data_IF_229412354932
#
_entry.id   IF_229412354932
#
_cell.length_a   1.000
_cell.length_b   1.000
_cell.length_c   1.000
_cell.angle_alpha   90.00
_cell.angle_beta   90.00
_cell.angle_gamma   90.00
#
_symmetry.space_group_name_H-M   'P 1'
#
loop_
_entity.id
_entity.type
_entity.pdbx_description
1 polymer ?
#
# COMPACT_ATOMS: atom_id res chain seq x y z
N UNK A 1 38.48 -20.75 6.20
CA UNK A 1 38.37 -19.82 5.73
C UNK A 1 37.44 -19.66 4.60
N UNK A 2 36.27 -19.74 4.10
CA UNK A 2 35.04 -20.09 3.40
C UNK A 2 34.63 -18.16 3.27
N UNK A 3 34.95 -17.65 1.95
CA UNK A 3 34.12 -16.67 2.15
C UNK A 3 33.14 -16.94 1.46
N UNK A 4 31.86 -16.04 2.17
CA UNK A 4 30.17 -16.51 1.49
C UNK A 4 30.26 -15.26 -0.22
N UNK A 5 30.34 -15.84 -0.95
CA UNK A 5 29.46 -15.18 -2.12
C UNK A 5 28.58 -13.79 -1.95
N UNK A 6 29.17 -12.40 -1.55
CA UNK A 6 28.14 -11.61 -1.99
C UNK A 6 27.56 -11.90 -3.21
N UNK A 7 25.93 -11.65 -3.17
CA UNK A 7 25.28 -11.56 -4.57
C UNK A 7 25.71 -9.97 -4.85
N UNK A 8 26.54 -9.68 -4.66
CA UNK A 8 27.39 -7.92 -5.92
C UNK A 8 26.01 -7.86 -7.00
N UNK A 9 24.66 -7.69 -6.70
CA UNK A 9 24.45 -7.00 -8.00
C UNK A 9 24.55 -5.83 -8.21
N UNK A 10 26.28 -5.38 -8.81
CA UNK A 10 26.44 -4.37 -9.35
C UNK A 10 26.10 -4.35 -10.66
N UNK A 11 25.32 -3.97 -10.92
CA UNK A 11 25.22 -3.68 -12.39
C UNK A 11 25.10 -2.18 -12.30
N UNK A 12 26.39 -1.67 -13.03
CA UNK A 12 26.56 0.00 -13.29
C UNK A 12 26.20 0.17 -14.60
N UNK A 13 24.67 0.26 -14.89
CA UNK A 13 24.04 1.01 -16.12
C UNK A 13 24.54 2.41 -15.83
N UNK A 14 25.21 3.10 -16.88
CA UNK A 14 24.91 4.57 -16.95
C UNK A 14 23.59 5.25 -16.65
N UNK A 15 23.66 5.96 -15.94
CA UNK A 15 22.29 6.51 -15.63
C UNK A 15 22.21 7.89 -16.27
N UNK A 16 20.99 7.88 -17.13
CA UNK A 16 20.61 8.95 -17.82
C UNK A 16 19.99 10.03 -16.61
N UNK A 17 20.61 11.28 -16.69
CA UNK A 17 19.67 12.25 -15.57
C UNK A 17 18.50 12.98 -16.37
N UNK A 18 17.26 11.90 -15.37
CA UNK A 18 16.24 12.68 -15.67
C UNK A 18 15.93 13.64 -14.93
N UNK A 19 16.47 15.48 -15.27
CA UNK A 19 16.11 16.36 -15.03
C UNK A 19 14.62 16.68 -14.90
N UNK A 20 14.08 16.88 -13.60
CA UNK A 20 12.63 16.88 -13.61
C UNK A 20 12.68 18.39 -13.58
N UNK A 21 12.06 19.01 -14.53
CA UNK A 21 11.59 20.86 -14.95
C UNK A 21 10.40 20.54 -13.90
N UNK A 22 10.14 20.97 -13.09
CA UNK A 22 8.71 21.45 -12.13
C UNK A 22 8.64 22.81 -13.35
N UNK A 23 8.14 22.68 -14.65
CA UNK A 23 7.26 23.70 -14.97
C UNK A 23 6.68 24.64 -14.16
N UNK A 24 6.76 25.77 -14.31
CA UNK A 24 5.51 26.97 -12.95
C UNK A 24 4.96 27.02 -14.48
N UNK A 25 3.76 26.77 -14.79
CA UNK A 25 3.00 27.27 -15.98
C UNK A 25 2.36 28.56 -15.45
N UNK A 26 3.20 29.73 -16.13
CA UNK A 26 3.50 31.07 -16.13
C UNK A 26 1.55 31.47 -17.22
N UNK A 27 0.62 31.09 -16.88
CA UNK A 27 -1.01 31.92 -17.48
C UNK A 27 -0.81 33.66 -16.98
N UNK A 28 -0.68 34.42 -18.30
CA UNK A 28 -0.81 36.00 -18.06
C UNK A 28 -1.82 36.35 -17.38
N UNK A 29 -2.48 37.20 -16.79
CA UNK A 29 -3.60 37.72 -16.14
C UNK A 29 -2.91 39.12 -16.41
N UNK A 30 -4.27 39.97 -16.67
CA UNK A 30 -3.72 41.32 -16.64
C UNK A 30 -3.50 41.67 -15.06
N UNK A 31 -2.68 42.65 -15.00
CA UNK A 31 -2.76 42.94 -13.67
C UNK A 31 -3.18 43.93 -13.08
N UNK A 32 -3.66 43.52 -11.95
CA UNK A 32 -4.65 44.50 -10.82
C UNK A 32 -3.80 45.75 -10.36
N UNK A 33 -3.82 46.90 -10.60
CA UNK A 33 -3.53 48.17 -9.68
C UNK A 33 -4.24 48.38 -8.92
N UNK A 34 -3.32 48.07 -7.64
CA UNK A 34 -3.16 48.32 -6.54
C UNK A 34 -2.12 47.87 -5.47
N UNK A 35 -1.28 48.94 -4.91
CA UNK A 35 0.10 48.85 -4.01
C UNK A 35 0.32 48.00 -2.76
N UNK A 36 -0.48 46.67 -2.89
CA UNK A 36 0.40 46.42 -1.92
C UNK A 36 1.54 45.47 -2.07
N UNK A 37 2.33 45.94 -0.95
CA UNK A 37 4.00 45.73 -0.91
C UNK A 37 3.80 43.60 -0.81
N UNK A 38 3.94 43.47 -2.03
CA UNK A 38 4.31 41.82 -1.94
C UNK A 38 5.25 41.52 -1.12
N UNK A 39 5.10 41.03 0.29
CA UNK A 39 6.15 40.81 1.17
C UNK A 39 7.14 39.39 -0.05
N UNK A 40 7.49 39.49 -0.46
CA UNK A 40 8.60 37.94 -1.13
C UNK A 40 8.27 36.96 -0.22
N UNK A 41 7.57 36.00 -0.30
CA UNK A 41 7.65 34.96 0.25
C UNK A 41 8.72 33.36 -0.06
N UNK A 42 9.33 33.87 1.19
CA UNK A 42 10.49 33.09 1.57
C UNK A 42 10.00 31.31 0.85
N UNK A 43 11.02 30.63 0.24
CA UNK A 43 10.45 29.86 -0.42
C UNK A 43 10.88 28.56 0.18
N UNK A 44 10.41 28.27 1.36
CA UNK A 44 10.52 26.84 2.44
C UNK A 44 11.55 25.76 1.37
N UNK A 45 13.13 25.56 1.49
CA UNK A 45 14.21 24.63 1.12
C UNK A 45 14.15 23.26 2.03
N UNK A 46 14.62 22.33 1.74
CA UNK A 46 14.92 21.25 2.12
C UNK A 46 15.88 21.34 3.40
N UNK A 47 17.11 22.78 3.19
CA UNK A 47 18.13 22.39 3.97
C UNK A 47 17.06 23.60 5.36
N UNK A 48 15.84 23.94 4.89
CA UNK A 48 15.33 24.26 5.78
C UNK A 48 14.50 23.45 6.98
N UNK A 49 14.25 22.44 6.53
CA UNK A 49 13.60 20.87 6.99
C UNK A 49 14.90 20.67 7.55
N UNK A 50 15.58 20.00 7.33
CA UNK A 50 17.08 19.66 7.91
C UNK A 50 17.31 20.12 9.16
N UNK A 51 17.36 21.86 9.05
CA UNK A 51 17.56 22.44 10.06
C UNK A 51 16.47 22.77 11.56
N UNK A 52 14.90 22.47 10.82
CA UNK A 52 14.19 22.06 11.56
C UNK A 52 14.38 20.84 12.40
N UNK A 53 14.39 19.77 12.14
CA UNK A 53 14.80 18.48 12.62
C UNK A 53 16.15 18.57 13.45
N UNK A 54 17.28 18.66 12.76
CA UNK A 54 18.52 19.13 14.09
C UNK A 54 17.92 20.03 15.36
N UNK A 55 17.21 21.16 15.01
CA UNK A 55 16.73 22.39 16.30
C UNK A 55 16.39 21.41 17.30
N UNK A 56 14.88 20.87 16.67
CA UNK A 56 13.70 20.34 17.57
C UNK A 56 13.78 19.02 17.88
N UNK A 57 14.75 18.11 17.54
CA UNK A 57 15.19 16.38 17.89
C UNK A 57 16.46 16.25 17.88
N UNK A 58 17.47 16.82 17.21
CA UNK A 58 18.96 16.77 17.21
C UNK A 58 19.30 16.30 15.78
N UNK A 59 20.75 15.46 15.31
CA UNK A 59 21.07 15.28 14.65
C UNK A 59 20.37 14.19 13.38
N UNK A 60 19.62 14.76 11.94
CA UNK A 60 19.16 14.15 11.47
C UNK A 60 19.95 13.44 10.51
N UNK A 61 19.78 11.66 10.46
CA UNK A 61 20.70 11.06 10.21
C UNK A 61 20.29 10.26 8.85
N UNK A 62 19.03 10.78 8.29
CA UNK A 62 18.40 10.23 7.03
C UNK A 62 17.33 11.38 6.69
N UNK A 63 16.79 11.67 5.67
CA UNK A 63 15.87 11.83 4.91
C UNK A 63 15.26 11.29 3.80
N UNK A 64 14.33 11.20 3.39
CA UNK A 64 14.08 10.60 2.64
C UNK A 64 12.25 11.17 2.26
N UNK A 65 11.73 11.22 0.59
CA UNK A 65 10.81 11.38 0.40
C UNK A 65 10.20 10.48 0.05
N UNK A 66 8.30 10.41 0.42
CA UNK A 66 7.69 9.52 0.75
C UNK A 66 6.25 9.87 -0.10
N UNK A 67 5.15 8.94 0.46
CA UNK A 67 4.13 9.33 0.27
C UNK A 67 3.96 9.29 -1.41
N UNK A 68 2.86 10.14 -2.05
CA UNK A 68 2.31 9.96 -3.53
C UNK A 68 3.28 11.05 -4.21
N UNK A 69 4.11 11.38 -4.00
CA UNK A 69 5.48 12.00 -4.73
C UNK A 69 6.18 10.60 -4.88
N UNK A 70 6.80 9.87 -4.32
CA UNK A 70 7.41 9.01 -5.38
C UNK A 70 7.11 7.65 -5.75
N UNK A 71 5.35 7.49 -6.12
CA UNK A 71 4.79 6.74 -6.52
C UNK A 71 4.14 7.36 -8.11
N UNK A 72 4.34 8.68 -8.51
CA UNK A 72 3.75 9.42 -9.61
C UNK A 72 2.28 9.22 -10.34
N UNK A 73 1.54 9.05 -9.36
CA UNK A 73 0.44 9.23 -9.57
C UNK A 73 -0.29 10.24 -10.22
N UNK A 74 -0.50 11.26 -9.59
CA UNK A 74 -0.78 12.73 -9.56
C UNK A 74 0.32 13.68 -9.26
N UNK A 75 0.21 15.19 -9.30
CA UNK A 75 1.30 16.19 -9.21
C UNK A 75 0.78 16.31 -7.68
N UNK A 76 1.90 15.76 -6.75
CA UNK A 76 1.65 16.25 -5.02
C UNK A 76 1.09 17.91 -4.68
N UNK A 77 0.24 17.37 -3.83
CA UNK A 77 -0.16 19.12 -2.85
C UNK A 77 0.64 19.35 -2.03
N UNK A 78 1.41 18.34 -1.46
CA UNK A 78 1.93 18.26 -0.32
C UNK A 78 2.82 17.27 -0.30
N UNK A 79 4.22 17.03 0.11
CA UNK A 79 5.23 16.22 -0.33
C UNK A 79 5.59 15.94 1.51
N UNK A 80 5.08 14.94 1.10
CA UNK A 80 5.39 14.14 2.45
C UNK A 80 7.26 13.46 2.65
N UNK A 81 7.84 14.00 3.53
CA UNK A 81 9.19 13.14 3.71
C UNK A 81 9.50 12.40 5.37
N UNK A 82 9.98 11.59 5.18
CA UNK A 82 10.53 10.89 6.45
C UNK A 82 12.04 11.07 6.48
N UNK A 83 11.91 11.44 8.02
CA UNK A 83 13.47 12.05 9.01
C UNK A 83 13.53 11.08 9.74
N UNK A 84 15.27 10.42 10.04
CA UNK A 84 15.74 9.99 10.76
C UNK A 84 16.69 10.87 11.52
N UNK A 85 16.58 10.51 12.82
CA UNK A 85 17.97 10.83 14.04
C UNK A 85 18.11 10.38 14.84
N UNK A 86 19.78 10.35 15.33
CA UNK A 86 20.55 9.03 15.24
C UNK A 86 19.91 9.16 17.08
N UNK A 87 19.53 9.86 18.00
CA UNK A 87 18.96 9.29 18.84
C UNK A 87 18.43 10.63 19.17
N UNK A 88 16.64 11.45 19.79
CA UNK A 88 16.08 12.06 20.30
C UNK A 88 16.93 12.47 21.59
N UNK A 89 17.74 13.78 21.48
CA UNK A 89 18.11 14.30 22.48
C UNK A 89 17.47 15.62 23.11
N UNK A 90 16.88 16.07 22.28
CA UNK A 90 16.11 17.87 22.90
C UNK A 90 14.76 16.94 23.06
N UNK A 91 13.62 16.16 22.36
CA UNK A 91 12.19 16.31 22.01
C UNK A 91 12.41 14.74 21.69
N UNK A 92 11.45 13.38 22.97
CA UNK A 92 11.22 12.81 22.48
C UNK A 92 10.58 12.31 21.67
N UNK A 93 10.84 11.54 20.59
CA UNK A 93 9.58 11.24 19.48
C UNK A 93 8.78 10.00 19.77
N UNK A 94 7.89 10.33 20.34
CA UNK A 94 6.34 9.47 20.50
C UNK A 94 6.23 9.23 19.02
N UNK A 95 6.29 7.86 18.53
CA UNK A 95 6.18 7.34 17.26
C UNK A 95 4.42 7.19 17.11
N UNK A 96 4.34 7.34 16.17
CA UNK A 96 2.69 7.47 15.74
C UNK A 96 1.53 8.18 16.60
N UNK A 97 2.03 9.47 16.92
CA UNK A 97 1.60 10.61 17.69
C UNK A 97 1.76 11.75 16.64
N UNK A 98 1.09 12.96 16.68
CA UNK A 98 0.95 13.95 15.79
C UNK A 98 2.34 14.66 16.57
N UNK A 99 2.94 14.30 18.05
CA UNK A 99 4.17 14.71 18.42
C UNK A 99 5.59 14.70 17.44
N UNK A 100 5.21 13.52 16.88
CA UNK A 100 6.52 13.54 15.82
C UNK A 100 6.04 13.57 14.41
N UNK A 101 5.67 14.41 14.38
CA UNK A 101 5.25 15.43 12.63
C UNK A 101 5.71 17.05 13.00
N UNK A 102 5.34 17.38 12.08
CA UNK A 102 5.70 18.76 11.38
C UNK A 102 5.44 19.06 10.33
N UNK A 103 4.67 20.36 9.64
CA UNK A 103 4.88 20.97 8.31
C UNK A 103 5.86 22.19 8.31
N UNK A 104 6.04 22.00 7.63
CA UNK A 104 7.26 22.89 7.12
C UNK A 104 7.14 23.56 5.43
N UNK A 105 6.45 24.76 5.28
CA UNK A 105 5.98 25.18 3.98
C UNK A 105 4.76 24.52 3.30
N UNK A 106 5.56 23.47 2.19
CA UNK A 106 5.58 22.42 0.93
C UNK A 106 5.20 20.91 2.12
N UNK A 107 6.02 20.95 2.91
CA UNK A 107 6.33 19.74 3.39
C UNK A 107 5.46 19.02 4.64
N UNK A 108 5.35 17.52 4.55
CA UNK A 108 4.92 17.02 5.76
C UNK A 108 6.08 16.32 6.41
N UNK A 109 6.33 16.46 7.40
CA UNK A 109 7.71 15.49 7.89
C UNK A 109 7.05 14.67 8.93
N UNK A 110 7.27 13.35 9.03
CA UNK A 110 7.13 12.15 9.86
C UNK A 110 8.90 12.27 10.70
N UNK A 111 9.27 12.24 11.99
CA UNK A 111 10.24 11.59 12.54
C UNK A 111 10.64 10.84 13.18
N UNK A 112 11.40 9.84 13.22
CA UNK A 112 11.35 8.53 13.33
C UNK A 112 13.26 8.72 14.16
N UNK A 113 13.11 8.09 15.28
CA UNK A 113 14.29 7.74 16.13
C UNK A 113 15.28 6.54 15.32
N UNK A 114 16.59 6.91 15.24
CA UNK A 114 17.54 5.63 14.66
C UNK A 114 16.87 3.82 14.95
N UNK A 115 16.86 4.14 16.14
CA UNK A 115 16.31 2.66 16.49
C UNK A 115 15.55 2.33 16.24
N UNK A 116 14.32 3.31 16.70
CA UNK A 116 13.09 2.82 16.10
C UNK A 116 12.95 1.94 14.85
N UNK A 117 13.04 3.22 13.83
CA UNK A 117 13.30 2.52 12.86
C UNK A 117 13.99 1.67 11.60
N UNK A 118 15.28 1.14 12.46
CA UNK A 118 15.83 -0.33 12.54
C UNK A 118 15.17 -1.24 12.77
N UNK A 119 14.54 -1.25 13.96
CA UNK A 119 13.59 -2.82 14.41
C UNK A 119 12.95 -2.20 13.65
N UNK A 120 11.85 -1.55 12.97
CA UNK A 120 11.05 -1.44 11.88
C UNK A 120 11.40 -2.24 10.96
N UNK A 121 12.77 -2.04 10.20
CA UNK A 121 12.92 -2.69 9.46
C UNK A 121 13.34 -4.13 9.55
N UNK A 122 13.99 -4.87 10.63
CA UNK A 122 14.24 -5.68 11.22
C UNK A 122 12.79 -7.03 11.04
N UNK A 123 11.70 -5.86 11.49
CA UNK A 123 9.80 -6.57 11.44
C UNK A 123 9.75 -6.60 9.89
N UNK A 124 10.36 -6.05 9.07
CA UNK A 124 10.34 -5.80 7.42
C UNK A 124 8.91 -4.98 7.33
N UNK A 125 8.78 -3.86 8.19
CA UNK A 125 7.90 -2.67 7.80
C UNK A 125 8.08 -2.03 6.39
N UNK A 126 6.74 -1.82 5.48
CA UNK A 126 6.70 -1.80 4.22
C UNK A 126 7.33 -0.20 4.16
N UNK A 127 7.32 0.82 5.32
CA UNK A 127 7.26 1.84 4.94
C UNK A 127 8.88 1.45 5.10
N UNK A 128 9.92 1.74 5.76
CA UNK A 128 11.10 1.39 5.88
C UNK A 128 11.57 0.65 4.78
N UNK A 129 11.13 -0.44 4.37
CA UNK A 129 11.64 -0.92 3.12
C UNK A 129 11.53 -0.02 1.92
N UNK A 130 10.58 0.42 1.63
CA UNK A 130 10.16 1.57 1.02
C UNK A 130 11.48 2.64 0.84
N UNK A 131 11.78 3.39 1.70
CA UNK A 131 12.56 4.26 1.52
C UNK A 131 13.91 3.54 1.61
N UNK A 132 14.48 2.31 2.06
CA UNK A 132 16.24 1.63 1.44
C UNK A 132 15.70 1.67 -0.17
N UNK A 133 14.96 1.72 -0.46
CA UNK A 133 14.71 0.93 -2.31
C UNK A 133 14.36 2.22 -3.22
N UNK A 134 14.55 3.78 -2.43
CA UNK A 134 14.16 5.02 -3.50
C UNK A 134 15.48 4.99 -3.80
N UNK A 135 14.95 5.49 -5.33
CA UNK A 135 16.13 6.23 -6.56
C UNK A 135 16.69 7.28 -5.42
N UNK A 136 17.94 7.64 -5.76
CA UNK A 136 18.90 8.70 -5.75
C UNK A 136 18.28 9.80 -5.20
N UNK A 137 17.40 10.23 -6.85
CA UNK A 137 16.57 11.48 -6.45
C UNK A 137 15.66 11.94 -5.31
N UNK A 138 14.77 10.18 -4.96
CA UNK A 138 14.03 10.51 -3.78
C UNK A 138 14.55 10.08 -2.57
N UNK A 139 16.22 10.46 -2.26
CA UNK A 139 16.90 10.62 -1.11
C UNK A 139 17.48 11.64 -0.82
N UNK A 140 17.02 12.73 0.26
CA UNK A 140 17.82 14.06 0.03
C UNK A 140 18.91 14.19 1.29
N UNK A 141 18.98 13.08 1.93
CA UNK A 141 20.44 12.62 3.30
C UNK A 141 19.89 11.13 3.27
N UNK A 142 21.24 10.13 2.92
CA UNK A 142 21.24 8.71 2.93
C UNK A 142 21.59 8.49 4.38
N UNK A 143 20.69 7.21 4.91
CA UNK A 143 20.76 6.96 6.15
C UNK A 143 22.46 5.94 6.20
N UNK A 144 23.09 7.10 6.83
CA UNK A 144 24.97 5.84 7.34
C UNK A 144 24.50 4.67 8.20
N UNK A 145 23.93 3.65 7.93
CA UNK A 145 24.30 2.54 9.12
C UNK A 145 24.54 1.04 8.63
N UNK A 146 25.39 0.10 8.95
CA UNK A 146 25.75 -1.05 8.08
C UNK A 146 24.39 -2.06 8.34
N UNK A 147 23.65 -1.80 9.26
CA UNK A 147 22.61 -2.64 9.20
C UNK A 147 21.52 -2.12 8.09
N UNK A 148 21.35 -1.70 7.93
CA UNK A 148 20.53 -0.98 6.62
C UNK A 148 21.28 -1.50 5.44
N UNK A 149 22.23 -0.98 5.64
CA UNK A 149 22.81 -1.70 4.50
C UNK A 149 22.89 -2.69 3.83
N UNK A 150 23.54 -3.75 4.79
CA UNK A 150 23.50 -5.48 4.89
C UNK A 150 22.06 -6.02 5.33
N UNK A 151 21.12 -5.15 5.15
CA UNK A 151 20.07 -5.71 5.58
C UNK A 151 19.66 -7.26 4.46
N UNK A 152 19.03 -8.10 5.33
CA UNK A 152 18.70 -9.05 4.36
C UNK A 152 17.12 -9.05 4.38
N UNK A 153 16.26 -9.80 3.63
CA UNK A 153 15.01 -10.01 3.30
C UNK A 153 14.57 -11.46 4.07
N UNK A 154 14.07 -11.02 5.49
CA UNK A 154 13.35 -12.35 5.89
C UNK A 154 12.05 -12.76 5.63
N UNK A 155 12.00 -13.42 4.36
CA UNK A 155 10.60 -14.17 3.56
C UNK A 155 9.51 -14.51 4.80
N UNK A 156 9.64 -14.83 5.79
CA UNK A 156 8.46 -15.36 6.65
C UNK A 156 8.05 -13.92 7.27
N UNK A 157 8.72 -13.24 7.89
CA UNK A 157 8.26 -11.92 8.19
C UNK A 157 7.81 -10.46 7.06
N UNK A 158 8.03 -11.13 5.98
CA UNK A 158 7.89 -10.32 5.29
C UNK A 158 6.50 -10.52 4.59
N UNK A 159 6.27 -12.01 4.74
CA UNK A 159 5.17 -12.39 4.32
C UNK A 159 3.62 -12.08 5.21
N UNK A 160 4.16 -11.58 6.36
CA UNK A 160 3.18 -11.87 7.44
C UNK A 160 3.11 -10.46 7.05
N UNK A 161 3.96 -9.57 7.30
CA UNK A 161 4.14 -7.92 7.63
C UNK A 161 2.97 -7.29 6.31
N UNK A 162 3.12 -7.64 4.95
CA UNK A 162 2.49 -7.77 3.75
C UNK A 162 1.06 -7.58 3.37
N UNK A 163 1.14 -9.61 4.50
CA UNK A 163 -0.60 -9.53 4.56
C UNK A 163 -1.32 -9.06 5.41
N UNK A 164 -0.72 -8.87 6.26
CA UNK A 164 -1.77 -8.04 7.91
C UNK A 164 -1.70 -6.62 7.63
N UNK A 165 -0.88 -5.69 6.97
CA UNK A 165 -0.88 -4.68 6.19
C UNK A 165 -2.08 -4.36 5.17
N UNK A 166 -2.14 -5.50 4.07
CA UNK A 166 -2.99 -5.58 3.09
C UNK A 166 -4.31 -5.83 3.80
N UNK A 167 -4.32 -6.49 4.34
CA UNK A 167 -5.84 -6.77 5.31
C UNK A 167 -6.36 -5.67 6.31
N UNK A 168 -5.51 -4.96 7.23
CA UNK A 168 -5.82 -3.88 7.92
C UNK A 168 -5.97 -2.96 7.11
N UNK A 169 -5.57 -2.49 5.85
CA UNK A 169 -5.82 -1.36 5.03
C UNK A 169 -7.22 -1.57 4.76
N UNK A 170 -7.23 -3.07 3.92
CA UNK A 170 -8.59 -3.49 3.42
C UNK A 170 -10.18 -2.78 4.47
N UNK A 171 -9.80 -3.70 5.72
CA UNK A 171 -10.83 -3.41 6.49
C UNK A 171 -10.95 -1.67 6.93
N UNK A 172 -10.03 -1.06 6.97
CA UNK A 172 -9.50 0.54 6.90
C UNK A 172 -10.69 1.14 6.08
N UNK A 173 -10.21 0.71 5.01
CA UNK A 173 -11.29 1.12 3.90
C UNK A 173 -12.89 1.01 3.71
N UNK A 174 -13.08 -0.53 4.39
CA UNK A 174 -14.40 -0.39 4.74
C UNK A 174 -14.36 0.80 5.42
N UNK A 175 -13.75 0.92 6.64
CA UNK A 175 -14.55 1.93 7.90
C UNK A 175 -14.37 3.49 7.45
N UNK A 176 -13.87 3.62 6.57
CA UNK A 176 -13.63 4.76 6.33
C UNK A 176 -14.79 5.44 4.94
N UNK A 177 -15.24 4.14 4.52
CA UNK A 177 -16.54 4.48 3.67
C UNK A 177 -17.74 4.77 4.85
N UNK A 178 -18.28 3.13 5.59
CA UNK A 178 -19.21 3.45 6.13
C UNK A 178 -19.44 3.94 7.33
N UNK A 179 -18.46 4.83 7.61
CA UNK A 179 -18.48 5.05 9.08
C UNK A 179 -17.97 6.97 9.12
N UNK A 180 -16.94 7.17 8.06
CA UNK A 180 -16.28 8.57 7.43
C UNK A 180 -17.09 8.92 6.49
N UNK A 181 -17.95 8.00 5.63
CA UNK A 181 -18.88 8.64 4.68
C UNK A 181 -17.84 9.20 3.43
N UNK A 182 -16.53 8.74 3.23
CA UNK A 182 -15.71 9.25 2.58
C UNK A 182 -15.41 8.17 1.31
N UNK A 183 -16.22 8.28 0.28
CA UNK A 183 -15.78 7.17 -0.97
C UNK A 183 -14.48 7.68 -1.68
N UNK A 184 -14.22 8.68 -1.73
CA UNK A 184 -12.86 9.05 -2.23
C UNK A 184 -11.70 8.38 -1.53
N UNK A 185 -11.68 8.82 0.05
CA UNK A 185 -10.59 7.85 0.32
C UNK A 185 -10.88 6.82 0.93
N UNK A 186 -12.13 6.24 0.99
CA UNK A 186 -11.95 4.63 0.54
C UNK A 186 -11.64 4.07 -0.71
N UNK A 187 -11.77 4.22 -1.48
CA UNK A 187 -10.96 4.05 -3.06
C UNK A 187 -9.53 4.19 -2.97
N UNK A 188 -9.04 5.45 -1.99
CA UNK A 188 -7.30 5.33 -2.19
C UNK A 188 -7.00 3.88 -0.93
N UNK A 189 -7.62 3.76 -0.11
CA UNK A 189 -7.40 2.98 0.99
C UNK A 189 -7.60 1.25 -0.12
N UNK A 190 -8.43 1.05 -0.75
CA UNK A 190 -8.61 0.13 -1.53
C UNK A 190 -7.78 -0.37 -2.29
N UNK A 191 -7.20 1.06 -3.29
CA UNK A 191 -6.01 0.97 -3.97
C UNK A 191 -4.57 0.50 -3.31
N UNK A 192 -4.41 1.16 -2.17
CA UNK A 192 -2.99 0.70 -1.83
C UNK A 192 -2.61 -0.39 -1.17
N UNK A 193 -3.91 -1.40 -0.64
CA UNK A 193 -4.21 -2.72 -0.57
C UNK A 193 -3.40 -3.26 -1.36
N UNK A 194 -3.21 -3.17 -2.96
CA UNK A 194 -3.01 -3.70 -4.50
C UNK A 194 -1.27 -3.22 -4.19
N UNK A 195 -1.08 -2.19 -4.09
CA UNK A 195 0.07 -1.79 -4.01
C UNK A 195 1.03 -2.35 -2.82
N UNK A 196 0.17 -2.40 -1.70
CA UNK A 196 0.77 -3.29 -0.78
C UNK A 196 1.33 -4.19 -1.20
N UNK A 197 0.49 -5.32 -1.86
CA UNK A 197 0.98 -6.72 -2.21
C UNK A 197 2.04 -6.63 -3.42
N UNK A 198 1.86 -5.80 -4.39
CA UNK A 198 2.77 -5.82 -5.58
C UNK A 198 4.29 -5.07 -4.79
N UNK A 199 4.76 -4.17 -4.23
CA UNK A 199 5.71 -3.75 -3.30
C UNK A 199 6.24 -5.03 -2.64
N UNK A 200 5.27 -5.53 -2.26
CA UNK A 200 6.08 -7.25 -1.24
C UNK A 200 6.29 -7.90 -2.32
N UNK A 201 5.48 -7.95 -3.38
CA UNK A 201 6.38 -9.06 -4.21
C UNK A 201 7.36 -8.77 -5.14
N UNK A 202 7.84 -7.49 -4.95
CA UNK A 202 9.22 -6.81 -5.83
C UNK A 202 10.09 -6.95 -4.75
N UNK A 203 9.59 -6.97 -3.39
CA UNK A 203 10.57 -7.16 -2.47
C UNK A 203 10.55 -8.76 -1.94
N UNK A 204 10.10 -9.89 -2.20
CA UNK A 204 10.37 -11.06 -2.15
C UNK A 204 11.12 -11.71 -3.63
N UNK A 205 10.96 -10.56 -4.54
CA UNK A 205 11.61 -11.58 -5.83
C UNK A 205 12.97 -11.08 -5.96
N UNK A 206 13.17 -9.69 -5.63
CA UNK A 206 14.18 -8.73 -5.67
C UNK A 206 15.25 -8.33 -4.79
N UNK A 207 14.88 -8.77 -3.46
CA UNK A 207 15.16 -8.11 -2.26
C UNK A 207 15.43 -6.79 -1.88
N UNK A 208 14.19 -5.73 -3.31
CA UNK A 208 13.90 -4.36 -3.10
C UNK A 208 12.86 -4.20 -4.03
N UNK A 209 12.39 -2.69 -4.14
CA UNK A 209 11.18 -2.22 -4.99
C UNK A 209 12.07 -1.36 -6.15
N UNK A 210 12.00 -1.89 -7.34
CA UNK A 210 12.09 -1.55 -8.63
C UNK A 210 11.47 -0.90 -9.27
N UNK A 211 10.04 -0.78 -9.07
CA UNK A 211 9.08 -0.12 -9.88
C UNK A 211 8.08 0.53 -9.06
N UNK A 212 8.44 1.33 -8.67
CA UNK A 212 6.95 2.01 -7.70
C UNK A 212 5.82 2.60 -8.45
N UNK A 213 5.91 2.79 -9.90
CA UNK A 213 4.80 2.73 -10.53
C UNK A 213 3.60 1.57 -10.58
N UNK A 214 4.18 0.00 -10.55
CA UNK A 214 3.83 -0.87 -10.75
C UNK A 214 2.36 -1.00 -10.70
N UNK A 215 1.56 -0.13 -9.56
CA UNK A 215 0.96 -0.91 -8.87
C UNK A 215 -0.41 0.17 -9.42
N UNK A 216 0.17 1.23 -10.40
CA UNK A 216 -0.73 2.14 -10.66
C UNK A 216 -1.98 2.28 -11.17
N UNK A 217 -2.11 1.32 -12.28
CA UNK A 217 -2.92 0.57 -12.99
C UNK A 217 -4.55 0.24 -11.90
N UNK A 218 -4.23 -0.20 -10.63
CA UNK A 218 -5.20 -0.13 -9.99
C UNK A 218 -5.89 1.05 -9.49
N UNK A 219 -5.49 2.08 -9.48
CA UNK A 219 -6.25 3.63 -9.35
C UNK A 219 -7.17 3.39 -9.93
N UNK A 220 -6.67 3.51 -11.62
CA UNK A 220 -7.97 4.00 -12.71
C UNK A 220 -9.28 2.80 -12.65
N UNK A 221 -8.62 1.46 -12.53
CA UNK A 221 -9.43 0.74 -12.50
C UNK A 221 -10.37 0.47 -10.73
N UNK A 222 -10.47 0.58 -10.14
CA UNK A 222 -10.76 1.08 -8.44
C UNK A 222 -11.43 2.40 -8.63
N UNK A 223 -11.22 3.58 -8.81
CA UNK A 223 -11.66 4.72 -8.96
C UNK A 223 -13.25 4.33 -9.76
N UNK A 224 -12.35 4.16 -11.03
CA UNK A 224 -13.69 4.00 -12.45
C UNK A 224 -14.54 3.17 -11.86
N UNK A 225 -14.61 2.24 -10.98
CA UNK A 225 -15.63 1.37 -10.28
C UNK A 225 -16.47 1.61 -9.44
N UNK A 226 -15.82 2.75 -8.37
CA UNK A 226 -16.64 3.56 -7.55
C UNK A 226 -17.52 4.70 -8.40
N UNK A 227 -17.12 5.45 -9.07
CA UNK A 227 -17.51 6.39 -10.01
C UNK A 227 -18.39 5.52 -10.16
N UNK A 228 -18.10 5.02 -11.29
CA UNK A 228 -19.15 4.57 -12.20
C UNK A 228 -20.25 3.46 -11.73
N UNK A 229 -20.18 2.61 -10.76
CA UNK A 229 -21.34 2.47 -9.66
C UNK A 229 -21.93 3.38 -8.92
N UNK A 230 -21.42 4.65 -8.84
CA UNK A 230 -21.92 5.94 -7.77
C UNK A 230 -21.73 5.31 -6.47
N UNK A 231 -20.58 4.60 -5.73
CA UNK A 231 -20.26 3.98 -4.27
C UNK A 231 -20.92 5.25 -3.48
N UNK A 232 -21.80 4.17 -2.63
CA UNK A 232 -22.60 5.70 -1.82
C UNK A 232 -22.39 5.20 -0.19
N UNK A 233 -22.04 5.87 0.50
CA UNK A 233 -21.64 5.50 2.22
C UNK A 233 -23.37 5.53 2.64
N UNK A 234 -24.18 5.80 2.04
CA UNK A 234 -25.77 5.67 2.62
C UNK A 234 -26.40 4.10 2.31
N UNK A 235 -25.91 3.79 1.35
CA UNK A 235 -26.76 2.76 0.79
C UNK A 235 -25.92 1.78 1.06
N UNK A 236 -24.90 1.82 1.99
CA UNK A 236 -23.72 0.52 2.59
C UNK A 236 -23.15 -0.56 1.46
N UNK A 237 -22.62 0.34 0.94
CA UNK A 237 -21.73 -0.30 -0.42
C UNK A 237 -21.01 -1.04 -0.77
N UNK A 238 -20.88 -1.32 0.63
CA UNK A 238 -19.26 -1.73 1.23
C UNK A 238 -19.06 -3.20 0.13
N UNK A 239 -20.57 -3.38 0.39
CA UNK A 239 -21.01 -5.07 0.22
C UNK A 239 -20.84 -5.24 -1.78
N UNK A 240 -20.95 -4.00 -2.37
CA UNK A 240 -20.49 -3.82 -3.68
C UNK A 240 -18.89 -4.09 -3.98
N UNK A 241 -18.30 -2.93 -3.28
CA UNK A 241 -17.04 -2.84 -3.48
C UNK A 241 -16.24 -4.06 -3.17
N UNK A 242 -17.01 -5.11 -2.12
CA UNK A 242 -16.03 -6.42 -1.87
C UNK A 242 -16.77 -7.46 -2.84
N UNK A 243 -17.85 -7.53 -3.40
CA UNK A 243 -18.28 -8.79 -4.37
C UNK A 243 -17.63 -8.26 -5.48
N UNK A 244 -17.09 -6.95 -6.15
CA UNK A 244 -16.42 -6.33 -6.82
C UNK A 244 -14.89 -7.19 -6.71
N UNK A 245 -13.94 -6.68 -5.99
CA UNK A 245 -12.90 -6.56 -5.54
C UNK A 245 -12.05 -8.06 -4.69
N UNK A 246 -12.92 -8.40 -4.27
CA UNK A 246 -12.42 -9.74 -2.85
C UNK A 246 -11.99 -10.62 -3.79
N UNK A 247 -12.32 -11.13 -5.19
CA UNK A 247 -11.59 -11.78 -6.42
C UNK A 247 -9.98 -11.34 -6.18
N UNK A 248 -10.61 -10.04 -7.30
CA UNK A 248 -8.86 -9.34 -7.14
C UNK A 248 -7.71 -9.47 -6.16
N UNK A 249 -8.58 -9.07 -4.62
CA UNK A 249 -7.68 -9.21 -3.68
C UNK A 249 -7.09 -10.47 -3.64
N UNK A 250 -7.68 -11.66 -3.25
CA UNK A 250 -7.36 -13.03 -3.19
C UNK A 250 -5.98 -13.24 -4.08
N UNK A 251 -6.65 -12.91 -5.24
CA UNK A 251 -5.40 -13.32 -6.73
C UNK A 251 -4.04 -12.25 -6.06
N UNK A 252 -3.71 -11.15 -6.09
CA UNK A 252 -2.84 -10.87 -5.64
C UNK A 252 -2.31 -11.18 -4.03
N UNK A 253 -3.15 -12.05 -3.23
CA UNK A 253 -2.40 -11.86 -2.07
C UNK A 253 -2.10 -13.81 -2.38
N UNK A 254 -2.52 -14.28 -3.47
CA UNK A 254 -2.02 -16.00 -4.45
C UNK A 254 -0.72 -15.50 -5.07
N UNK A 255 -0.66 -14.76 -5.50
CA UNK A 255 0.65 -13.60 -6.38
C UNK A 255 2.15 -13.48 -5.59
N UNK A 256 1.86 -12.94 -4.86
CA UNK A 256 2.62 -12.52 -3.54
C UNK A 256 3.13 -13.59 -2.58
N UNK A 257 1.63 -14.51 -2.49
CA UNK A 257 2.78 -16.23 -1.50
C UNK A 257 3.11 -16.59 -2.87
N UNK A 258 3.33 -17.12 -3.84
CA UNK A 258 4.15 -17.59 -4.88
C UNK A 258 5.24 -16.92 -4.89
N UNK A 259 5.25 -15.66 -5.30
CA UNK A 259 6.61 -15.53 -5.16
C UNK A 259 7.50 -15.46 -3.81
N UNK A 260 6.57 -15.48 -3.03
CA UNK A 260 7.58 -15.58 -1.95
C UNK A 260 8.07 -17.13 -1.72
N UNK A 261 7.51 -18.38 -2.45
CA UNK A 261 7.72 -19.55 -2.30
C UNK A 261 8.82 -19.61 -3.36
N UNK A 262 8.74 -18.68 -4.32
CA UNK A 262 9.47 -18.96 -5.36
C UNK A 262 11.32 -18.24 -4.73
N UNK A 263 11.18 -17.54 -4.09
CA UNK A 263 12.31 -16.89 -3.59
C UNK A 263 12.76 -17.98 -2.25
N UNK A 264 11.83 -18.28 -1.47
CA UNK A 264 11.81 -19.36 -0.61
C UNK A 264 13.02 -20.60 -1.57
N UNK A 265 11.97 -21.32 -2.74
CA UNK A 265 12.71 -22.46 -3.07
C UNK A 265 14.39 -22.14 -3.46
N UNK A 266 14.27 -21.11 -4.52
CA UNK A 266 15.69 -20.57 -4.84
C UNK A 266 16.42 -20.02 -3.65
N UNK A 267 16.73 -19.54 -2.24
CA UNK A 267 17.45 -19.83 -1.51
C UNK A 267 17.79 -21.40 -0.68
N UNK A 268 17.14 -22.13 -1.38
CA UNK A 268 17.24 -23.56 -0.96
C UNK A 268 18.41 -24.58 -1.95
N UNK A 269 17.62 -24.41 -3.22
CA UNK A 269 18.22 -24.65 -4.30
C UNK A 269 20.00 -24.01 -4.41
N UNK A 270 20.31 -23.00 -3.81
CA UNK A 270 21.18 -22.27 -4.14
C UNK A 270 22.31 -23.26 -3.20
N UNK A 271 21.68 -23.51 -2.23
CA UNK A 271 22.68 -24.59 -1.35
C UNK A 271 22.45 -26.22 -1.72
N UNK A 272 21.72 -26.22 -2.36
CA UNK A 272 21.40 -27.74 -2.66
C UNK A 272 21.53 -27.68 -3.93
N UNK A 273 22.73 -28.10 -4.91
CA UNK A 273 23.42 -28.60 -5.99
C UNK A 273 21.54 -28.79 -7.05
N UNK A 274 22.19 -28.33 -8.39
CA UNK A 274 21.30 -28.68 -9.35
C UNK A 274 20.78 -30.01 -9.77
N UNK A 275 19.72 -29.94 -8.77
CA UNK A 275 18.98 -31.88 -9.26
C UNK A 275 17.53 -31.42 -10.06
N UNK A 276 17.31 -30.57 -11.50
CA UNK A 276 16.45 -30.44 -11.92
C UNK A 276 16.04 -31.88 -12.70
N UNK A 277 14.79 -32.04 -12.28
CA UNK A 277 13.65 -33.21 -12.79
C UNK A 277 12.78 -32.16 -13.85
N UNK A 278 12.35 -32.13 -15.09
CA UNK A 278 11.46 -31.64 -15.61
C UNK A 278 10.23 -32.09 -14.99
N UNK A 279 9.46 -31.18 -14.08
CA UNK A 279 8.23 -31.80 -14.11
C UNK A 279 7.35 -30.81 -14.57
N UNK A 280 7.49 -30.43 -15.77
CA UNK A 280 6.82 -29.19 -16.95
C UNK A 280 5.49 -30.33 -17.62
N UNK A 281 4.27 -30.44 -16.63
CA UNK A 281 2.76 -30.83 -17.31
C UNK A 281 2.15 -30.47 -15.96
N UNK A 282 2.05 -28.93 -15.57
CA UNK A 282 1.12 -28.12 -15.40
C UNK A 282 -0.34 -28.21 -16.14
N UNK A 283 -1.00 -29.16 -16.73
CA UNK A 283 -1.92 -29.03 -17.41
C UNK A 283 -3.25 -28.13 -17.21
N UNK A 284 -3.26 -27.09 -17.68
CA UNK A 284 -4.83 -25.88 -17.41
C UNK A 284 -5.58 -26.77 -17.00
N UNK A 285 -6.47 -27.21 -16.69
CA UNK A 285 -7.78 -28.41 -16.45
C UNK A 285 -8.69 -26.86 -16.42
N UNK A 286 -8.45 -25.96 -16.80
CA UNK A 286 -10.23 -24.82 -16.73
C UNK A 286 -10.63 -25.52 -18.02
N UNK A 287 -12.08 -25.78 -16.80
CA UNK A 287 -13.33 -26.72 -18.07
C UNK A 287 -13.35 -25.28 -19.06
N UNK A 288 -13.49 -26.23 -19.98
CA UNK A 288 -14.10 -25.75 -21.57
C UNK A 288 -15.25 -24.37 -21.25
N UNK A 289 -14.99 -23.59 -21.78
CA UNK A 289 -16.48 -22.57 -21.37
C UNK A 289 -17.22 -22.59 -22.35
N UNK A 290 -18.71 -23.48 -22.00
CA UNK A 290 -19.86 -23.41 -21.86
C UNK A 290 -20.29 -22.45 -21.90
N UNK A 291 -20.92 -21.25 -23.19
CA UNK A 291 -21.17 -20.26 -23.14
C UNK A 291 -21.00 -19.00 -21.92
N UNK A 292 -19.99 -18.73 -22.18
CA UNK A 292 -20.27 -17.34 -21.06
C UNK A 292 -20.98 -16.43 -21.05
N UNK A 293 -22.04 -16.67 -20.21
CA UNK A 293 -23.65 -15.13 -20.38
C UNK A 293 -23.23 -15.43 -19.23
N UNK A 294 -23.53 -14.02 -19.02
CA UNK A 294 -23.94 -13.25 -16.92
C UNK A 294 -25.44 -13.68 -16.52
N UNK A 295 -25.19 -14.84 -16.01
CA UNK A 295 -26.58 -15.29 -15.43
C UNK A 295 -27.83 -14.21 -15.08
N UNK A 296 -27.24 -13.39 -14.75
CA UNK A 296 -28.37 -12.31 -14.32
C UNK A 296 -29.15 -11.19 -15.54
N UNK A 297 -28.14 -10.65 -16.56
CA UNK A 297 -28.52 -10.35 -17.45
C UNK A 297 -29.08 -11.04 -18.58
N UNK A 298 -28.15 -12.63 -18.90
CA UNK A 298 -28.47 -13.20 -20.16
C UNK A 298 -27.27 -12.58 -21.36
N UNK A 299 -26.71 -11.80 -20.68
CA UNK A 299 -25.46 -10.90 -21.75
C UNK A 299 -24.26 -11.63 -22.17
N UNK A 300 -23.37 -11.61 -23.27
CA UNK A 300 -22.26 -12.22 -22.97
C UNK A 300 -21.29 -11.46 -22.46
N UNK A 301 -20.62 -12.43 -22.04
CA UNK A 301 -19.58 -11.98 -20.67
C UNK A 301 -18.24 -12.12 -21.75
N UNK A 302 -17.83 -11.09 -22.13
CA UNK A 302 -16.68 -10.88 -23.22
C UNK A 302 -15.44 -10.80 -22.15
N UNK A 303 -14.53 -11.82 -22.47
CA UNK A 303 -13.40 -12.08 -21.70
C UNK A 303 -12.58 -10.64 -22.43
N UNK A 304 -12.48 -9.03 -21.63
CA UNK A 304 -11.68 -8.45 -21.83
C UNK A 304 -10.44 -8.90 -20.93
N UNK A 305 -9.90 -9.52 -21.79
CA UNK A 305 -7.90 -9.30 -21.36
C UNK A 305 -7.46 -8.20 -21.30
N UNK A 306 -8.10 -6.90 -21.84
CA UNK A 306 -7.59 -5.63 -21.39
C UNK A 306 -8.02 -4.86 -20.17
N UNK A 307 -7.64 -4.05 -19.67
CA UNK A 307 -8.67 -3.11 -18.74
C UNK A 307 -9.68 -2.44 -19.54
N UNK A 308 -10.82 -2.36 -19.42
CA UNK A 308 -11.52 -2.38 -19.94
C UNK A 308 -12.40 -0.72 -20.00
N UNK A 309 -12.47 -0.32 -21.07
CA UNK A 309 -12.44 1.26 -21.42
C UNK A 309 -14.16 1.95 -20.28
N UNK A 310 -14.76 0.29 -20.32
CA UNK A 310 -16.11 0.89 -19.35
C UNK A 310 -16.59 -0.61 -18.24
N UNK A 311 -15.96 0.28 -17.16
CA UNK A 311 -16.09 -0.50 -16.30
C UNK A 311 -17.31 -1.30 -16.01
N UNK A 312 -18.43 -0.82 -16.17
CA UNK A 312 -19.97 -1.50 -16.54
C UNK A 312 -19.63 -2.75 -17.00
N UNK A 313 -19.64 -2.44 -17.80
CA UNK A 313 -19.40 -3.76 -18.62
C UNK A 313 -18.19 -4.29 -18.27
N UNK A 314 -17.47 -4.37 -17.22
CA UNK A 314 -16.66 -5.43 -17.09
C UNK A 314 -17.39 -6.54 -15.98
N UNK A 315 -16.24 -7.67 -16.07
CA UNK A 315 -16.75 -8.71 -15.26
C UNK A 315 -16.18 -9.10 -13.76
N UNK A 316 -16.50 -9.40 -13.03
CA UNK A 316 -16.11 -9.87 -11.81
C UNK A 316 -16.21 -11.33 -11.52
N UNK A 317 -15.30 -11.90 -10.69
CA UNK A 317 -15.56 -13.49 -10.35
C UNK A 317 -15.64 -13.51 -8.66
N UNK A 318 -16.49 -13.74 -8.57
CA UNK A 318 -17.22 -13.76 -7.09
C UNK A 318 -16.30 -14.64 -6.27
N UNK A 319 -15.50 -14.54 -5.15
CA UNK A 319 -14.38 -14.71 -4.74
C UNK A 319 -14.30 -15.94 -4.26
N UNK A 320 -15.72 -16.26 -2.86
CA UNK A 320 -16.48 -17.67 -2.48
C UNK A 320 -16.30 -19.16 -3.70
N UNK A 321 -17.36 -18.69 -4.83
CA UNK A 321 -18.01 -19.64 -5.52
C UNK A 321 -17.41 -19.25 -6.83
N UNK A 322 -16.49 -18.39 -7.60
CA UNK A 322 -16.33 -18.58 -8.79
C UNK A 322 -17.28 -18.00 -10.41
N UNK A 323 -18.15 -17.93 -9.50
CA UNK A 323 -19.69 -17.33 -10.42
C UNK A 323 -18.84 -16.01 -11.08
N UNK A 324 -19.02 -15.88 -12.61
CA UNK A 324 -18.73 -14.64 -13.13
C UNK A 324 -20.16 -14.15 -13.68
N UNK A 325 -19.77 -12.49 -12.97
CA UNK A 325 -20.98 -11.97 -13.79
C UNK A 325 -20.16 -9.77 -14.50
N UNK A 326 -21.34 -9.70 -14.72
CA UNK A 326 -21.25 -7.62 -14.97
C UNK A 326 -20.97 -7.29 -13.70
N UNK A 327 -20.17 -6.26 -13.58
CA UNK A 327 -19.84 -5.94 -12.55
C UNK A 327 -21.27 -4.99 -12.04
N UNK A 328 -21.80 -4.35 -13.40
CA UNK A 328 -23.09 -3.30 -12.74
C UNK A 328 -24.29 -4.24 -12.31
N UNK A 329 -24.39 -5.84 -13.03
CA UNK A 329 -25.90 -6.90 -12.87
C UNK A 329 -25.09 -7.59 -11.24
N UNK A 330 -23.73 -7.23 -10.55
CA UNK A 330 -23.71 -7.67 -9.14
C UNK A 330 -24.23 -6.53 -8.75
N UNK A 331 -23.23 -5.18 -8.57
CA UNK A 331 -24.05 -4.23 -7.87
C UNK A 331 -25.35 -3.99 -7.50
N UNK A 332 -26.15 -3.97 -8.86
CA UNK A 332 -27.34 -4.01 -8.63
C UNK A 332 -28.39 -5.04 -7.98
N UNK A 333 -27.72 -6.09 -8.25
CA UNK A 333 -28.21 -7.46 -7.57
C UNK A 333 -27.68 -7.10 -6.02
N UNK A 334 -26.96 -6.74 -5.46
CA UNK A 334 -26.82 -6.45 -4.17
C UNK A 334 -27.15 -6.02 -3.44
N UNK A 335 -27.54 -4.61 -4.08
CA UNK A 335 -28.50 -3.64 -3.37
C UNK A 335 -29.88 -4.17 -3.43
N UNK A 336 -30.27 -4.66 -4.18
CA UNK A 336 -31.71 -6.17 -3.92
C UNK A 336 -32.16 -6.00 -2.77
N UNK A 337 -30.86 -6.56 -2.42
CA UNK A 337 -30.94 -7.57 -1.49
C UNK A 337 -30.94 -7.40 0.18
N UNK A 338 -32.31 -7.31 0.69
CA UNK A 338 -32.27 -7.13 2.22
C UNK A 338 -31.75 -8.01 3.24
N UNK A 339 -30.31 -7.65 3.24
CA UNK A 339 -29.80 -8.81 4.44
C UNK A 339 -28.48 -8.61 4.19
N UNK A 340 -27.81 -9.47 4.27
CA UNK A 340 -26.42 -9.87 3.94
C UNK A 340 -25.90 -10.53 2.32
N UNK A 341 -24.97 -9.50 1.67
CA UNK A 341 -24.12 -9.76 0.44
C UNK A 341 -24.16 -11.08 -0.17
N UNK A 342 -24.82 -12.22 -0.93
CA UNK A 342 -24.81 -13.37 -1.05
C UNK A 342 -24.74 -13.25 -2.79
N UNK A 343 -23.98 -14.23 -3.58
CA UNK A 343 -24.25 -14.59 -4.65
C UNK A 343 -25.38 -15.18 -5.12
N UNK A 344 -25.75 -14.71 -6.58
CA UNK A 344 -27.05 -14.61 -6.83
C UNK A 344 -27.67 -16.08 -7.33
N UNK A 345 -26.82 -16.64 -8.05
CA UNK A 345 -26.62 -18.07 -8.29
C UNK A 345 -26.38 -18.98 -6.91
N UNK A 346 -25.40 -18.60 -6.27
CA UNK A 346 -25.61 -20.02 -4.88
C UNK A 346 -26.09 -19.40 -3.58
N UNK A 347 -25.90 -18.12 -3.59
CA UNK A 347 -26.42 -17.86 -2.23
C UNK A 347 -25.25 -17.90 -1.43
N UNK A 348 -23.87 -18.15 -1.69
CA UNK A 348 -22.82 -18.38 -1.06
C UNK A 348 -22.02 -16.93 -0.76
N UNK A 349 -22.00 -16.32 0.61
CA UNK A 349 -21.23 -14.85 0.55
C UNK A 349 -20.57 -14.28 0.06
N UNK A 350 -20.50 -13.12 -0.24
CA UNK A 350 -19.25 -12.53 -1.41
C UNK A 350 -18.43 -11.98 -0.23
N UNK A 351 -18.37 -11.69 1.10
CA UNK A 351 -17.40 -11.22 1.67
C UNK A 351 -16.37 -11.84 1.91
N UNK A 352 -15.11 -11.38 2.54
CA UNK A 352 -13.82 -11.57 2.56
C UNK A 352 -14.16 -12.16 4.35
N UNK A 353 -13.40 -13.34 4.72
CA UNK A 353 -13.61 -13.40 6.14
C UNK A 353 -12.17 -13.09 6.50
N UNK A 354 -11.92 -11.90 7.47
CA UNK A 354 -11.01 -11.78 8.29
C UNK A 354 -11.43 -11.83 9.57
N UNK A 355 -10.18 -12.13 10.54
CA UNK A 355 -10.13 -11.44 12.02
C UNK A 355 -10.09 -10.57 12.22
N UNK A 356 -10.90 -9.53 12.55
CA UNK A 356 -10.77 -8.07 12.14
C UNK A 356 -10.38 -7.88 13.27
N UNK A 357 -10.57 -8.09 14.74
CA UNK A 357 -10.03 -8.01 16.03
C UNK A 357 -8.87 -8.32 15.75
N UNK A 358 -8.12 -9.16 15.16
CA UNK A 358 -6.98 -9.86 15.27
C UNK A 358 -5.85 -9.22 14.16
N UNK A 359 -6.51 -8.84 12.68
CA UNK A 359 -5.86 -7.60 11.94
C UNK A 359 -5.36 -6.35 12.79
N UNK A 360 -6.46 -6.24 13.76
CA UNK A 360 -6.78 -4.43 13.87
C UNK A 360 -5.49 -4.11 15.30
N UNK A 361 -5.51 -5.44 15.84
CA UNK A 361 -4.74 -5.46 17.11
C UNK A 361 -3.16 -6.16 16.90
N UNK A 362 -2.70 -6.85 15.72
CA UNK A 362 -1.37 -7.11 14.94
C UNK A 362 -0.78 -5.84 14.67
N UNK A 363 -1.66 -4.53 13.63
CA UNK A 363 -1.03 -3.66 13.18
C UNK A 363 -0.95 -2.36 14.32
N UNK A 364 -1.77 -2.46 15.62
CA UNK A 364 -1.29 -1.75 16.63
C UNK A 364 0.23 -1.89 17.26
N UNK A 365 0.39 -3.28 17.30
CA UNK A 365 1.33 -3.69 18.14
C UNK A 365 2.19 -3.22 17.36
N UNK A 366 2.02 -3.37 15.85
CA UNK A 366 3.43 -2.94 14.61
C UNK A 366 3.68 -1.76 14.83
N UNK A 367 2.52 -0.75 14.91
CA UNK A 367 2.66 0.70 15.46
C UNK A 367 3.62 1.13 16.62
N UNK A 368 3.79 -0.45 17.40
CA UNK A 368 4.20 0.47 18.62
C UNK A 368 2.71 1.07 19.73
N UNK A 369 1.66 1.28 19.37
CA UNK A 369 0.90 1.63 19.83
C UNK A 369 0.29 0.47 20.59
N UNK A 370 0.98 -0.05 21.96
CA UNK A 370 0.17 -0.55 23.10
C UNK A 370 -1.07 -0.01 23.29
N UNK A 371 -1.90 -0.69 22.39
CA UNK A 371 -2.94 -0.20 23.81
C UNK A 371 -3.01 -0.19 24.79
N UNK A 372 -2.99 0.87 25.82
CA UNK A 372 -3.46 0.17 26.91
C UNK A 372 -4.77 0.31 27.22
N UNK A 373 -4.96 -1.76 27.01
CA UNK A 373 -6.00 -1.91 27.09
C UNK A 373 -6.58 -1.42 28.21
N UNK A 374 -8.15 -1.88 28.38
CA UNK A 374 -8.72 -1.67 29.50
C UNK A 374 -8.31 -2.32 30.07
N UNK A 375 -7.94 -1.76 31.57
CA UNK A 375 -7.08 -2.61 32.89
C UNK A 375 -8.28 -3.70 33.41
N UNK A 376 -8.12 -5.10 33.05
CA UNK A 376 -9.13 -5.89 33.02
C UNK A 376 -10.07 -5.36 34.69
N UNK A 377 -11.00 -5.30 34.46
CA UNK A 377 -12.05 -4.24 35.51
C UNK A 377 -11.42 -4.71 36.81
N UNK A 378 -10.98 -3.82 38.00
CA UNK A 378 -10.73 -3.75 39.34
C UNK A 378 -12.19 -4.02 39.75
N UNK A 379 -11.93 -5.37 40.13
CA UNK A 379 -13.49 -6.00 40.63
C UNK A 379 -14.22 -4.51 41.45
N UNK A 380 -15.37 -4.47 40.94
CA UNK A 380 -16.16 -3.32 41.98
C UNK A 380 -16.37 -4.58 43.20
N UNK A 381 -15.52 -4.11 43.94
CA UNK A 381 -16.38 -4.84 45.74
C UNK A 381 -17.41 -4.77 46.19
N UNK A 382 -18.14 -5.82 45.76
CA UNK A 382 -19.50 -5.48 46.67
C UNK A 382 -19.19 -4.97 48.33
N UNK A 383 -19.17 -3.93 48.34
CA UNK A 383 -19.79 -3.52 49.67
C UNK A 383 -20.90 -4.10 50.25
N UNK A 384 -20.81 -4.67 51.80
CA UNK A 384 -21.63 -5.37 52.27
C UNK A 384 -22.58 -3.68 53.23
#
# INVERSE_FOLDING_TARGET
STSWHKLSCASRVGRPVIAFHMETAADVLPAPASGEEEKAVQETTLDDVIAEVERSWGSCAGLYFHGSTIFGNKKPTDIDLLAIVNEPTLKPVKVATTDAQFTLGPYEVSVYSRSFWLRKLEEMDLTMLTCLSLPPEFVVRPLEDDRARDLEIDLDKLSEAIISYAEYTWLKARRVLLRWEDPHKSSKNVYFVFRVLELGRQLAESGRIVDFMAANHWWEHIHGAYETLQIKPEQKDWDVVEAILAGHFRDQVLRFQASVEAARRAARGAAAGPDWKDDEEEQDNRPSTADDHCPVCLDLIRSSEGLAEDVGSSVCGLVNCGHRLHVACIAASVRSIQGKASCPMCRGSLRLVFDEDHAVARELERRGIREQGPRPGGSKGAGR
#
